data_IF_882897892326
#
_entry.id   IF_882897892326
#
_cell.length_a   1.000
_cell.length_b   1.000
_cell.length_c   1.000
_cell.angle_alpha   90.00
_cell.angle_beta   90.00
_cell.angle_gamma   90.00
#
_symmetry.space_group_name_H-M   'P 1'
#
loop_
_entity.id
_entity.type
_entity.pdbx_description
1 polymer ?
#
# COMPACT_ATOMS: atom_id res chain seq x y z
N UNK A 1 17.54 -22.93 -9.95
CA UNK A 1 18.77 -21.38 -10.39
C UNK A 1 17.86 -20.78 -11.41
N UNK A 2 17.05 -19.62 -10.58
CA UNK A 2 16.65 -18.43 -11.56
C UNK A 2 17.87 -17.48 -12.28
N UNK A 3 17.94 -17.68 -13.22
CA UNK A 3 18.66 -16.73 -14.12
C UNK A 3 17.60 -15.66 -14.31
N UNK A 4 18.15 -14.23 -13.74
CA UNK A 4 17.78 -12.39 -14.04
C UNK A 4 18.82 -12.32 -15.57
N UNK A 5 18.02 -12.49 -16.45
CA UNK A 5 18.34 -11.03 -17.81
C UNK A 5 18.51 -10.03 -17.34
N UNK A 6 19.03 -9.24 -16.71
CA UNK A 6 19.10 -7.79 -16.91
C UNK A 6 19.73 -7.20 -17.95
N UNK A 7 18.98 -6.52 -18.98
CA UNK A 7 19.40 -5.38 -20.14
C UNK A 7 19.37 -4.17 -19.80
N UNK A 8 20.69 -3.59 -19.50
CA UNK A 8 20.81 -2.33 -18.67
C UNK A 8 20.66 -1.35 -19.69
N UNK A 9 19.70 -0.91 -19.72
CA UNK A 9 19.49 0.57 -20.04
C UNK A 9 17.64 0.99 -19.59
N UNK A 10 18.44 2.21 -18.63
CA UNK A 10 18.24 3.76 -18.06
C UNK A 10 16.83 3.46 -17.87
N UNK A 11 16.00 2.55 -16.61
CA UNK A 11 14.70 2.82 -16.24
C UNK A 11 15.06 2.62 -14.12
N UNK A 12 14.68 3.51 -13.85
CA UNK A 12 14.75 3.47 -12.48
C UNK A 12 13.03 2.29 -12.75
N UNK A 13 13.83 1.34 -11.85
CA UNK A 13 12.93 0.32 -11.55
C UNK A 13 11.95 0.15 -10.40
N UNK A 14 10.92 -0.38 -10.81
CA UNK A 14 10.27 -0.08 -9.42
C UNK A 14 9.83 -1.54 -8.69
N UNK A 15 10.00 -1.61 -7.43
CA UNK A 15 9.11 -2.89 -7.13
C UNK A 15 8.23 -2.89 -6.27
N UNK A 16 7.58 -3.32 -6.10
CA UNK A 16 6.36 -3.61 -5.56
C UNK A 16 6.16 -4.76 -4.98
N UNK A 17 6.33 -4.55 -3.36
CA UNK A 17 6.20 -5.77 -2.45
C UNK A 17 5.29 -6.09 -1.66
N UNK A 18 4.14 -6.85 -1.60
CA UNK A 18 2.74 -7.32 -1.46
C UNK A 18 2.78 -8.00 -0.35
N UNK A 19 2.31 -7.45 1.18
CA UNK A 19 2.30 -8.53 2.27
C UNK A 19 3.64 -9.29 2.57
N UNK A 20 5.01 -8.50 2.35
CA UNK A 20 5.87 -9.10 2.51
C UNK A 20 6.51 -9.61 4.25
N UNK A 21 7.07 -10.76 4.50
CA UNK A 21 7.15 -11.92 5.52
C UNK A 21 8.53 -11.37 5.75
N UNK A 22 9.26 -11.21 7.04
CA UNK A 22 10.13 -10.91 7.72
C UNK A 22 11.59 -11.19 6.56
N UNK A 23 11.89 -12.13 6.34
CA UNK A 23 12.43 -12.45 5.05
C UNK A 23 12.60 -11.42 4.15
N UNK A 24 11.67 -11.16 3.92
CA UNK A 24 11.31 -10.18 2.21
C UNK A 24 11.95 -8.70 2.62
N UNK A 25 11.76 -8.47 4.49
CA UNK A 25 11.80 -6.97 4.64
C UNK A 25 13.77 -6.80 5.01
N UNK A 26 13.67 -7.50 5.03
CA UNK A 26 15.75 -7.87 5.40
C UNK A 26 16.20 -7.52 4.03
N UNK A 27 15.70 -8.43 2.75
CA UNK A 27 16.23 -8.10 1.76
C UNK A 27 15.92 -6.38 1.11
N UNK A 28 14.19 -5.84 1.53
CA UNK A 28 13.82 -5.05 1.16
C UNK A 28 15.12 -3.70 1.93
N UNK A 29 15.48 -3.89 2.98
CA UNK A 29 16.26 -2.99 3.76
C UNK A 29 17.63 -3.40 3.18
N UNK A 30 18.00 -4.34 2.62
CA UNK A 30 19.41 -4.62 1.79
C UNK A 30 19.84 -3.28 0.83
N UNK A 31 18.50 -3.90 0.01
CA UNK A 31 18.38 -2.76 -1.15
C UNK A 31 17.97 -1.76 -0.89
N UNK A 32 17.35 -1.22 0.05
CA UNK A 32 17.60 0.19 0.50
C UNK A 32 18.60 1.14 0.57
N UNK A 33 19.96 0.12 1.51
CA UNK A 33 21.08 0.35 1.55
C UNK A 33 22.07 0.11 0.96
N UNK A 34 21.87 -0.69 -0.89
CA UNK A 34 22.88 -0.45 -1.63
C UNK A 34 22.73 1.40 -2.16
N UNK A 35 23.65 2.03 -1.64
CA UNK A 35 23.89 3.38 -2.24
C UNK A 35 24.27 3.69 -3.49
N UNK A 36 22.78 3.59 -4.28
CA UNK A 36 22.69 3.97 -5.72
C UNK A 36 21.66 3.22 -6.41
N UNK A 37 20.70 2.40 -5.78
CA UNK A 37 19.54 1.97 -5.97
C UNK A 37 19.03 3.20 -6.88
N UNK A 38 18.71 3.18 -7.69
CA UNK A 38 17.47 4.09 -8.76
C UNK A 38 15.93 3.29 -8.01
N UNK A 39 15.72 2.09 -7.30
CA UNK A 39 14.73 1.28 -7.43
C UNK A 39 13.90 1.82 -6.35
N UNK A 40 12.76 2.44 -7.42
CA UNK A 40 11.23 2.82 -6.02
C UNK A 40 10.86 1.71 -5.74
N UNK A 41 10.54 1.50 -4.12
CA UNK A 41 9.91 0.26 -3.37
C UNK A 41 8.88 1.17 -3.35
N UNK A 42 7.34 0.47 -3.45
CA UNK A 42 6.29 0.54 -2.97
C UNK A 42 5.87 -0.90 -1.94
N UNK A 43 5.71 -0.32 -0.49
CA UNK A 43 5.69 -1.68 0.17
C UNK A 43 3.95 -1.83 0.37
N UNK A 44 3.22 -2.61 -0.30
CA UNK A 44 2.10 -2.76 0.02
C UNK A 44 1.62 -3.95 1.04
N UNK A 45 0.59 -3.48 2.15
CA UNK A 45 0.35 -4.28 3.83
C UNK A 45 1.66 -4.76 3.88
N UNK A 46 2.71 -4.27 4.41
CA UNK A 46 3.88 -4.69 4.75
C UNK A 46 3.40 -4.76 6.27
N UNK A 47 2.27 -4.37 6.88
CA UNK A 47 2.65 -4.66 8.46
C UNK A 47 3.68 -4.27 9.92
N UNK A 48 4.26 -3.46 8.82
CA UNK A 48 5.46 -2.28 9.48
C UNK A 48 5.24 -1.71 10.69
N UNK A 49 3.92 -1.59 11.25
CA UNK A 49 3.68 -0.48 12.19
C UNK A 49 2.65 -1.58 13.22
N UNK A 50 1.54 -1.21 14.39
CA UNK A 50 0.65 -2.01 14.90
C UNK A 50 1.04 -3.24 15.58
N UNK A 51 2.07 -3.73 15.59
CA UNK A 51 2.77 -5.10 16.75
C UNK A 51 2.38 -5.23 18.07
N UNK A 52 1.99 -6.04 19.04
CA UNK A 52 2.24 -6.19 19.92
C UNK A 52 3.34 -6.53 20.60
N UNK A 53 4.40 -6.97 19.89
CA UNK A 53 6.13 -7.25 20.14
C UNK A 53 6.67 -6.19 19.18
N UNK A 54 7.35 -5.26 20.37
CA UNK A 54 8.81 -4.76 19.33
C UNK A 54 9.76 -5.79 18.34
N UNK A 55 9.32 -4.65 16.75
CA UNK A 55 10.89 -5.82 15.94
C UNK A 55 11.73 -4.69 15.27
N UNK A 56 12.49 -4.39 15.65
CA UNK A 56 13.98 -3.15 15.22
C UNK A 56 14.04 -2.84 13.37
N UNK A 57 14.10 -4.05 13.04
CA UNK A 57 14.07 -4.16 11.74
C UNK A 57 12.46 -3.66 11.20
N UNK A 58 11.36 -3.56 11.77
CA UNK A 58 10.28 -3.34 11.19
C UNK A 58 10.45 -1.87 11.47
N UNK A 59 10.89 -1.40 12.49
CA UNK A 59 10.58 -0.49 13.24
C UNK A 59 11.48 0.84 12.38
N UNK A 60 12.72 0.21 12.02
CA UNK A 60 13.55 1.29 11.02
C UNK A 60 12.81 1.04 9.86
N UNK A 61 12.44 0.38 8.91
CA UNK A 61 11.51 0.34 7.68
C UNK A 61 10.63 1.20 8.04
N UNK A 62 9.99 1.10 8.87
CA UNK A 62 8.69 2.19 9.36
C UNK A 62 9.03 3.74 9.22
N UNK A 63 10.31 4.13 9.80
CA UNK A 63 10.91 4.75 9.84
C UNK A 63 11.47 5.88 8.29
N UNK A 64 12.17 4.69 7.56
CA UNK A 64 12.76 4.94 6.25
C UNK A 64 11.18 5.27 5.33
N UNK A 65 9.77 4.12 5.75
CA UNK A 65 8.82 4.01 4.51
C UNK A 65 7.84 5.12 5.62
N UNK A 66 7.60 6.39 4.74
CA UNK A 66 6.64 7.01 5.54
C UNK A 66 5.47 6.18 4.01
N UNK A 67 4.37 5.91 4.70
CA UNK A 67 2.87 5.31 4.69
C UNK A 67 2.50 6.22 3.70
N UNK A 68 2.64 6.55 2.13
CA UNK A 68 2.04 7.75 1.20
C UNK A 68 0.27 7.41 1.53
N UNK A 69 -0.55 6.16 1.47
CA UNK A 69 -1.35 6.38 0.78
C UNK A 69 -2.02 4.85 2.09
N UNK A 70 -3.51 5.38 2.75
CA UNK A 70 -3.84 4.38 2.50
C UNK A 70 -5.10 3.66 2.05
N UNK A 71 -5.43 2.55 1.56
CA UNK A 71 -6.04 1.40 1.01
C UNK A 71 -6.49 0.39 1.51
N UNK A 72 -8.31 0.11 0.95
CA UNK A 72 -8.51 -1.71 1.70
C UNK A 72 -9.67 -1.71 0.49
N UNK A 73 -9.67 -2.75 0.11
CA UNK A 73 -11.52 -3.29 -0.65
C UNK A 73 -12.34 -3.45 0.45
N UNK A 74 -13.31 -3.22 -0.27
CA UNK A 74 -14.86 -3.54 0.56
C UNK A 74 -16.21 -4.10 -0.30
N UNK A 75 -17.16 -4.94 0.47
CA UNK A 75 -17.85 -5.34 -0.38
C UNK A 75 -17.19 -6.59 -1.16
N UNK A 76 -18.84 -7.75 -1.37
CA UNK A 76 -18.63 -8.95 -1.23
C UNK A 76 -17.59 -9.19 -2.24
N UNK A 77 -17.03 -8.93 -3.20
CA UNK A 77 -15.87 -9.31 -4.56
C UNK A 77 -15.63 -7.96 -4.70
N UNK A 78 -15.43 -7.39 -3.58
CA UNK A 78 -13.90 -5.70 -3.42
C UNK A 78 -14.17 -4.68 -4.74
N UNK A 79 -15.64 -4.68 -4.90
CA UNK A 79 -16.35 -3.55 -5.88
C UNK A 79 -16.30 -2.52 -5.10
N UNK A 80 -15.78 -1.80 -3.86
CA UNK A 80 -15.36 -1.07 -3.47
C UNK A 80 -14.27 -0.34 -3.22
N UNK A 81 -13.69 0.19 -2.65
CA UNK A 81 -12.43 1.19 -2.35
C UNK A 81 -12.88 2.29 -1.80
N UNK A 82 -11.76 2.21 -0.33
CA UNK A 82 -11.54 3.21 0.60
C UNK A 82 -9.95 3.08 0.86
N UNK A 83 -9.84 4.81 0.35
CA UNK A 83 -8.75 4.99 0.57
C UNK A 83 -8.13 6.61 1.05
N UNK A 84 -7.42 6.82 1.41
CA UNK A 84 -6.79 8.43 2.36
C UNK A 84 -5.27 8.50 1.32
N UNK A 85 -4.73 9.51 1.07
CA UNK A 85 -3.70 10.54 1.24
C UNK A 85 -3.12 10.42 2.84
N UNK A 86 -1.87 10.35 3.21
CA UNK A 86 -1.31 10.20 4.46
C UNK A 86 -0.14 11.25 4.82
N UNK A 87 0.20 12.10 3.15
CA UNK A 87 1.24 12.98 3.81
C UNK A 87 0.83 13.88 4.19
N UNK A 88 -0.38 14.63 3.95
CA UNK A 88 -0.71 16.35 4.64
C UNK A 88 -1.45 16.23 5.61
N UNK A 89 -1.72 14.96 6.55
CA UNK A 89 -2.59 14.72 7.40
C UNK A 89 -4.44 15.00 7.61
N UNK A 90 -4.49 16.13 6.45
CA UNK A 90 -5.54 16.45 5.95
C UNK A 90 -6.33 16.00 4.94
N UNK A 91 -6.12 15.28 3.81
CA UNK A 91 -6.48 14.19 3.20
C UNK A 91 -7.54 13.90 3.12
N UNK A 92 -9.53 14.04 2.66
CA UNK A 92 -10.36 13.16 3.04
C UNK A 92 -10.17 11.75 3.07
N UNK A 93 -10.71 10.76 3.36
CA UNK A 93 -10.94 9.42 3.19
C UNK A 93 -12.02 9.31 2.27
N UNK A 94 -12.00 8.72 0.78
CA UNK A 94 -12.33 8.48 -0.30
C UNK A 94 -13.19 7.18 -0.29
N UNK A 95 -14.20 6.87 -0.65
CA UNK A 95 -15.58 5.83 -0.83
C UNK A 95 -15.41 5.98 -2.35
N UNK A 96 -14.97 5.12 -2.95
CA UNK A 96 -14.91 4.58 -4.33
C UNK A 96 -15.41 3.47 -4.72
N UNK A 97 -16.47 3.14 -6.10
CA UNK A 97 -16.55 1.95 -6.68
C UNK A 97 -16.15 1.44 -7.40
N UNK A 98 -15.47 0.13 -7.91
CA UNK A 98 -14.95 -0.38 -8.92
C UNK A 98 -15.80 -1.11 -9.70
N UNK A 99 -16.20 -0.34 -11.03
CA UNK A 99 -17.33 -1.18 -11.75
C UNK A 99 -16.27 -2.33 -12.76
N UNK A 100 -15.62 -3.57 -11.97
CA UNK A 100 -15.42 -4.17 -13.26
C UNK A 100 -16.34 -4.74 -14.60
N UNK A 101 -15.47 -4.83 -16.06
CA UNK A 101 -13.75 -4.82 -15.91
C UNK A 101 -13.00 -3.52 -16.01
N UNK A 102 -14.27 -2.17 -15.74
CA UNK A 102 -13.71 -0.44 -16.12
C UNK A 102 -12.51 -0.59 -14.51
N UNK A 103 -11.66 0.34 -15.37
CA UNK A 103 -10.35 0.57 -14.34
C UNK A 103 -10.62 2.00 -13.72
N UNK A 104 -11.45 2.74 -13.90
CA UNK A 104 -11.70 3.88 -13.22
C UNK A 104 -12.95 3.64 -12.03
N UNK A 105 -12.21 4.26 -11.20
CA UNK A 105 -12.81 3.59 -10.14
C UNK A 105 -13.97 5.02 -9.93
N UNK A 106 -15.75 5.16 -9.41
CA UNK A 106 -16.43 6.34 -9.11
C UNK A 106 -16.50 6.50 -8.00
N UNK A 107 -16.20 7.74 -7.63
CA UNK A 107 -16.52 8.46 -5.90
C UNK A 107 -17.77 8.58 -5.68
N UNK A 108 -17.78 7.92 -4.61
CA UNK A 108 -19.47 7.94 -3.86
C UNK A 108 -19.72 8.74 -2.77
N UNK A 109 -18.28 9.00 -2.29
CA UNK A 109 -18.69 9.89 -1.00
C UNK A 109 -16.95 10.12 -0.54
N UNK A 110 -17.11 11.17 0.09
CA UNK A 110 -15.24 11.69 0.95
C UNK A 110 -15.45 12.30 2.11
N UNK A 111 -14.78 12.21 3.01
CA UNK A 111 -15.19 12.85 4.27
C UNK A 111 -13.76 12.86 5.27
N UNK A 112 -13.44 13.71 5.87
CA UNK A 112 -12.17 14.07 6.89
C UNK A 112 -12.54 12.35 7.83
N UNK A 113 -13.31 12.21 8.11
CA UNK A 113 -13.38 11.08 9.55
C UNK A 113 -13.27 9.80 8.77
N UNK A 114 -12.80 8.59 8.64
CA UNK A 114 -12.60 7.18 8.43
C UNK A 114 -14.16 6.65 8.18
N UNK A 115 -14.63 6.46 7.44
CA UNK A 115 -15.83 5.49 6.86
C UNK A 115 -16.30 4.51 7.65
N UNK A 116 -17.33 4.49 8.59
CA UNK A 116 -17.94 3.47 9.27
C UNK A 116 -18.33 2.16 8.87
N UNK A 117 -18.71 1.28 9.27
CA UNK A 117 -19.13 -0.66 8.79
C UNK A 117 -20.15 -0.29 8.38
N UNK A 118 -21.29 0.72 8.94
CA UNK A 118 -22.57 0.88 8.12
C UNK A 118 -22.75 1.52 7.36
N UNK A 119 -21.39 2.67 7.43
CA UNK A 119 -21.74 3.43 6.04
C UNK A 119 -21.26 2.36 4.79
N UNK A 120 -20.03 1.70 4.69
CA UNK A 120 -19.86 0.95 4.10
C UNK A 120 -21.07 -0.23 3.31
N UNK A 121 -21.82 -0.25 4.57
CA UNK A 121 -22.62 -1.22 4.17
C UNK A 121 -24.08 -0.97 3.27
N UNK A 122 -23.85 0.84 3.26
CA UNK A 122 -25.05 1.19 2.54
C UNK A 122 -24.65 1.12 1.05
N UNK A 123 -23.48 1.84 1.33
CA UNK A 123 -22.81 1.87 -0.30
C UNK A 123 -22.46 0.22 -0.97
N UNK A 124 -22.05 -0.52 -0.53
CA UNK A 124 -22.04 -2.00 -0.31
C UNK A 124 -22.16 -3.01 0.33
N UNK A 125 -24.11 -3.13 -0.14
CA UNK A 125 -24.99 -4.46 0.93
C UNK A 125 -24.47 -5.39 -0.20
N UNK A 126 -24.50 -6.92 0.98
CA UNK A 126 -24.15 -7.94 0.90
C UNK A 126 -24.85 -8.62 -0.48
#
# INVERSE_FOLDING_TARGET
>A
SLQATADTKTGAGFLVVVAPRKEHLKLVADLSNEVGSKTCIFLLNARLRGRSKPDALRDDLAEQYNAVFHARLVGSRGEGLVYRALQDGSSPWVVARRELPKTVATELWQSIEEPSSDRLQTEFPS
#
